data_IF_159126515674
#
_entry.id   IF_159126515674
#
_cell.length_a   1.000
_cell.length_b   1.000
_cell.length_c   1.000
_cell.angle_alpha   90.00
_cell.angle_beta   90.00
_cell.angle_gamma   90.00
#
_symmetry.space_group_name_H-M   'P 1'
#
loop_
_entity.id
_entity.type
_entity.pdbx_description
1 polymer ?
#
# COMPACT_ATOMS: atom_id res chain seq x y z
N UNK A 1 3.06 -0.90 -12.80
CA UNK A 1 3.19 0.31 -11.75
C UNK A 1 2.89 0.69 -10.70
N UNK A 2 1.31 0.72 -10.84
CA UNK A 2 0.89 0.25 -9.58
C UNK A 2 0.54 -1.04 -8.49
N UNK A 3 0.74 -1.87 -8.96
CA UNK A 3 1.18 -3.69 -8.68
C UNK A 3 1.89 -3.08 -7.28
N UNK A 4 2.99 -2.54 -8.01
CA UNK A 4 4.41 -2.47 -6.85
C UNK A 4 4.46 -1.57 -5.33
N UNK A 5 3.49 -0.90 -5.64
CA UNK A 5 3.17 0.41 -5.03
C UNK A 5 2.58 -0.55 -3.40
N UNK A 6 1.24 -1.12 -4.01
CA UNK A 6 0.05 -1.99 -3.44
C UNK A 6 0.99 -3.18 -2.28
N UNK A 7 1.89 -3.66 -3.10
CA UNK A 7 2.88 -5.16 -2.36
C UNK A 7 3.69 -4.43 -1.62
N UNK A 8 4.16 -3.08 -1.84
CA UNK A 8 5.18 -2.79 -0.77
C UNK A 8 4.61 -2.19 0.28
N UNK A 9 3.49 -1.72 -0.15
CA UNK A 9 2.98 -1.17 1.48
C UNK A 9 2.38 -2.41 2.35
N UNK A 10 1.27 -3.20 1.64
CA UNK A 10 1.19 -4.61 2.37
C UNK A 10 2.38 -5.43 3.08
N UNK A 11 3.83 -5.38 2.51
CA UNK A 11 4.74 -5.99 3.19
C UNK A 11 4.95 -5.23 4.57
N UNK A 12 5.42 -3.82 4.09
CA UNK A 12 5.81 -3.32 5.38
C UNK A 12 4.51 -3.48 6.70
N UNK A 13 3.46 -3.24 6.42
CA UNK A 13 2.63 -3.81 7.13
C UNK A 13 2.51 -4.97 7.98
N UNK A 14 2.42 -5.63 7.27
CA UNK A 14 2.24 -7.33 7.37
C UNK A 14 3.65 -8.37 7.36
N UNK A 15 4.60 -7.94 6.36
CA UNK A 15 6.11 -9.05 6.14
C UNK A 15 5.80 -9.35 4.55
N UNK A 16 6.79 -10.20 4.47
CA UNK A 16 6.63 -11.05 3.38
C UNK A 16 5.89 -12.46 3.59
N UNK A 17 4.78 -12.53 2.53
CA UNK A 17 3.98 -13.79 2.86
C UNK A 17 4.88 -15.34 2.21
N UNK A 18 4.51 -15.96 3.07
CA UNK A 18 4.89 -17.46 2.67
C UNK A 18 4.14 -17.76 1.32
N UNK A 19 3.20 -17.29 0.64
CA UNK A 19 3.20 -18.00 -0.71
C UNK A 19 1.92 -16.76 -1.12
N UNK A 20 1.54 -16.62 -2.68
CA UNK A 20 0.89 -15.69 -3.06
C UNK A 20 -0.32 -16.29 -4.08
N UNK A 21 -1.46 -15.93 -4.45
CA UNK A 21 -2.18 -16.27 -5.37
C UNK A 21 -2.51 -15.05 -6.34
N UNK A 22 -2.78 -15.17 -7.53
CA UNK A 22 -2.82 -13.63 -8.00
C UNK A 22 -3.81 -14.34 -9.07
N UNK A 23 -4.56 -13.08 -9.65
CA UNK A 23 -5.23 -12.91 -11.56
C UNK A 23 -4.81 -11.43 -11.76
N UNK A 24 -4.44 -11.65 -12.95
CA UNK A 24 -3.78 -10.75 -13.72
C UNK A 24 -4.52 -10.56 -14.78
N UNK A 25 -4.60 -9.51 -15.21
CA UNK A 25 -5.73 -9.32 -16.72
C UNK A 25 -5.14 -8.13 -17.43
N UNK A 26 -5.36 -8.47 -18.56
CA UNK A 26 -6.14 -6.88 -19.65
C UNK A 26 -7.08 -6.85 -20.30
N UNK A 27 -7.98 -6.10 -19.66
CA UNK A 27 -9.63 -6.01 -19.14
C UNK A 27 -9.75 -4.48 -20.38
N UNK A 28 -8.71 -3.86 -20.70
CA UNK A 28 -9.62 -2.93 -21.61
C UNK A 28 -9.55 -3.14 -23.06
N UNK A 29 -10.33 -2.85 -23.98
CA UNK A 29 -10.27 -3.64 -25.43
C UNK A 29 -8.80 -2.75 -25.87
N UNK A 30 -8.03 -3.73 -26.78
CA UNK A 30 -7.33 -3.00 -27.75
C UNK A 30 -5.54 -2.81 -26.00
N UNK A 31 -5.67 -3.45 -25.15
CA UNK A 31 -4.77 -3.09 -23.84
C UNK A 31 -3.46 -3.95 -24.39
N UNK A 32 -2.36 -3.32 -24.19
CA UNK A 32 -0.82 -4.26 -24.35
C UNK A 32 -0.93 -4.88 -22.98
N UNK A 33 -1.04 -4.05 -22.19
CA UNK A 33 -0.26 -4.41 -20.62
C UNK A 33 -1.27 -4.52 -19.42
N UNK A 34 -1.42 -5.14 -18.61
CA UNK A 34 -2.13 -5.62 -17.29
C UNK A 34 -2.11 -4.15 -16.47
N UNK A 35 -3.91 -4.50 -16.74
CA UNK A 35 -4.25 -3.33 -16.25
C UNK A 35 -6.21 -3.70 -15.19
N UNK A 36 -5.66 -4.68 -14.81
CA UNK A 36 -6.21 -5.68 -13.62
C UNK A 36 -5.83 -6.40 -12.77
N UNK A 37 -5.78 -6.60 -11.12
CA UNK A 37 -5.31 -7.45 -10.91
C UNK A 37 -6.18 -7.85 -9.46
N UNK A 38 -6.17 -8.90 -8.81
CA UNK A 38 -6.25 -9.23 -7.69
C UNK A 38 -5.43 -10.19 -7.12
N UNK A 39 -4.62 -9.97 -6.14
CA UNK A 39 -3.39 -10.91 -5.68
C UNK A 39 -4.11 -11.00 -3.93
N UNK A 40 -3.95 -12.02 -3.57
CA UNK A 40 -3.34 -12.84 -2.11
C UNK A 40 -2.81 -13.16 -1.66
N UNK A 41 -2.13 -12.20 -0.65
CA UNK A 41 -1.04 -12.68 0.22
C UNK A 41 -1.45 -13.84 1.75
N UNK A 42 -0.77 -15.05 1.23
CA UNK A 42 -1.16 -16.29 2.27
C UNK A 42 0.07 -16.45 3.40
N UNK A 43 -0.44 -15.82 4.37
CA UNK A 43 0.58 -16.40 5.68
C UNK A 43 1.80 -15.10 5.63
N UNK A 44 1.31 -14.13 6.13
CA UNK A 44 2.31 -12.94 5.95
C UNK A 44 3.59 -12.85 7.15
N UNK A 45 4.45 -12.89 6.92
CA UNK A 45 5.26 -13.10 8.14
C UNK A 45 5.26 -12.50 9.37
N UNK A 46 4.71 -10.99 9.73
CA UNK A 46 4.72 -10.46 10.44
C UNK A 46 3.40 -10.82 11.17
N UNK A 47 2.07 -11.05 10.44
CA UNK A 47 0.93 -11.52 10.98
C UNK A 47 0.05 -12.78 9.88
N UNK A 48 0.83 -13.63 10.11
CA UNK A 48 0.30 -15.18 9.60
C UNK A 48 -1.14 -15.42 9.75
N UNK A 49 -1.88 -15.24 10.79
CA UNK A 49 -3.44 -15.01 10.45
C UNK A 49 -4.07 -13.89 9.48
N UNK A 50 -3.46 -12.74 9.12
CA UNK A 50 -4.23 -12.18 8.21
C UNK A 50 -4.62 -12.48 7.13
N UNK A 51 -5.83 -11.91 6.36
CA UNK A 51 -6.16 -12.29 5.11
C UNK A 51 -5.94 -10.94 3.98
N UNK A 52 -4.44 -11.06 3.25
CA UNK A 52 -4.27 -9.85 2.80
C UNK A 52 -4.92 -9.73 1.65
N UNK A 53 -5.69 -9.28 0.84
CA UNK A 53 -5.83 -8.76 -0.50
C UNK A 53 -5.70 -7.88 -1.05
N UNK A 54 -4.94 -7.31 -1.86
CA UNK A 54 -4.79 -6.16 -3.07
C UNK A 54 -5.66 -6.57 -4.12
N UNK A 55 -5.99 -5.15 -4.74
CA UNK A 55 -6.91 -5.39 -5.97
C UNK A 55 -6.35 -4.09 -6.39
N UNK A 56 -6.56 -3.57 -7.82
CA UNK A 56 -6.45 -2.40 -8.60
C UNK A 56 -7.41 -2.88 -10.28
N UNK A 57 -7.57 -1.86 -10.62
CA UNK A 57 -8.26 -1.80 -12.11
C UNK A 57 -8.23 -0.72 -12.51
N UNK A 58 -7.89 -0.74 -13.30
CA UNK A 58 -8.41 1.04 -14.53
C UNK A 58 -9.53 1.04 -15.03
N UNK A 59 -10.45 0.36 -14.91
CA UNK A 59 -11.65 0.29 -15.34
C UNK A 59 -12.77 0.45 -14.15
N UNK A 60 -12.51 2.02 -13.44
CA UNK A 60 -13.40 1.74 -12.13
C UNK A 60 -13.44 3.30 -12.14
N UNK A 61 -14.83 3.85 -12.70
CA UNK A 61 -15.66 4.98 -12.34
C UNK A 61 -15.36 5.48 -11.19
N UNK A 62 -16.11 4.63 -10.20
CA UNK A 62 -16.02 5.26 -8.62
C UNK A 62 -14.74 4.51 -7.77
N UNK A 63 -14.01 5.34 -6.78
CA UNK A 63 -13.22 4.63 -6.35
C UNK A 63 -13.32 4.37 -5.49
N UNK A 64 -12.18 2.92 -5.23
CA UNK A 64 -12.39 1.86 -4.45
C UNK A 64 -11.60 2.46 -3.01
N UNK A 65 -11.92 2.01 -1.56
CA UNK A 65 -10.79 2.78 -0.34
C UNK A 65 -9.88 2.09 -0.58
N UNK A 66 -8.79 2.89 -0.19
CA UNK A 66 -6.85 2.57 -0.25
C UNK A 66 -6.80 1.83 0.44
N UNK A 67 -7.85 1.50 1.79
CA UNK A 67 -7.44 0.72 2.77
C UNK A 67 -8.49 0.19 3.35
N UNK A 68 -9.20 -1.17 3.35
CA UNK A 68 -10.28 -1.49 4.54
C UNK A 68 -9.88 -2.53 5.18
N UNK A 69 -9.20 -2.65 6.61
CA UNK A 69 -9.06 -3.20 7.48
C UNK A 69 -10.00 -3.45 8.11
N UNK A 70 -10.26 -4.83 8.80
CA UNK A 70 -11.10 -5.45 9.63
C UNK A 70 -10.25 -6.24 10.67
N UNK A 71 -10.61 -5.89 11.44
CA UNK A 71 -9.81 -6.63 13.04
C UNK A 71 -11.14 -7.19 13.83
N UNK A 72 -10.50 -7.96 15.23
CA UNK A 72 -11.67 -8.05 15.68
C UNK A 72 -12.46 -7.36 17.06
N UNK A 73 -11.61 -6.11 17.03
CA UNK A 73 -12.23 -4.81 17.96
C UNK A 73 -13.01 -3.91 16.79
N UNK A 74 -12.85 -3.84 15.43
CA UNK A 74 -12.73 -2.73 14.68
C UNK A 74 -12.75 -2.82 13.41
N UNK A 75 -12.86 -2.04 12.90
CA UNK A 75 -12.78 -1.35 11.02
C UNK A 75 -12.42 0.19 11.13
N UNK A 76 -11.12 0.01 9.88
CA UNK A 76 -10.68 1.04 9.21
C UNK A 76 -11.12 0.99 7.95
N UNK A 77 -11.82 2.19 7.40
CA UNK A 77 -11.79 2.39 5.79
C UNK A 77 -11.21 3.93 5.59
N UNK A 78 -10.42 3.85 4.69
CA UNK A 78 -9.02 5.09 4.19
C UNK A 78 -9.51 5.38 2.92
N UNK A 79 -10.34 6.76 2.52
CA UNK A 79 -10.54 7.07 0.47
C UNK A 79 -8.41 7.63 0.41
N UNK A 80 -9.49 7.56 -0.85
CA UNK A 80 -7.64 9.06 -1.56
C UNK A 80 -6.26 8.07 -1.44
N UNK A 81 -5.53 8.81 -1.57
CA UNK A 81 -4.00 8.98 -1.36
C UNK A 81 -2.79 10.22 -0.98
N UNK A 82 -2.19 10.04 -0.72
CA UNK A 82 -1.41 11.01 -0.53
C UNK A 82 -1.41 12.45 -0.93
N UNK A 83 -1.00 13.11 -0.71
CA UNK A 83 -1.78 14.49 -1.20
C UNK A 83 -0.34 15.21 -1.61
N UNK A 84 0.76 14.72 -1.57
CA UNK A 84 2.14 15.68 -1.43
C UNK A 84 2.32 15.82 -3.12
N UNK A 85 1.44 14.74 -3.73
CA UNK A 85 1.88 14.58 -5.51
C UNK A 85 0.67 15.39 -5.96
N UNK A 86 -0.22 16.14 -5.68
CA UNK A 86 -1.57 16.88 -5.51
C UNK A 86 -0.51 18.36 -5.23
N UNK A 87 -0.32 18.26 -4.57
CA UNK A 87 0.82 19.99 -3.85
C UNK A 87 1.56 20.39 -4.46
N UNK A 88 2.82 19.11 -5.00
CA UNK A 88 3.03 19.62 -6.09
C UNK A 88 2.95 20.09 -7.19
N UNK A 89 1.44 19.51 -7.58
CA UNK A 89 1.43 19.91 -9.20
C UNK A 89 0.54 21.22 -8.89
N UNK A 90 0.12 21.45 -7.51
CA UNK A 90 -0.34 22.86 -7.51
C UNK A 90 0.57 23.97 -7.24
N UNK A 91 1.67 23.72 -7.30
CA UNK A 91 2.73 24.64 -6.88
C UNK A 91 3.59 24.65 -5.80
N UNK A 92 3.05 23.66 -4.80
CA UNK A 92 3.56 23.85 -3.48
C UNK A 92 4.81 23.33 -3.35
N UNK A 93 5.43 23.43 -1.90
CA UNK A 93 6.96 22.62 -1.73
C UNK A 93 6.85 22.43 -0.73
N UNK A 94 7.90 20.86 -0.19
CA UNK A 94 8.27 20.29 0.96
C UNK A 94 8.49 21.41 1.57
N UNK A 95 7.98 21.79 3.33
CA UNK A 95 8.63 22.19 3.84
C UNK A 95 7.73 23.88 3.93
N UNK A 96 6.61 24.10 3.15
CA UNK A 96 5.98 25.08 3.68
C UNK A 96 4.53 24.67 4.66
N UNK A 97 4.20 25.64 4.97
CA UNK A 97 2.37 25.17 5.77
C UNK A 97 1.37 24.48 5.03
N UNK A 98 1.18 23.18 6.02
CA UNK A 98 -0.01 22.51 4.96
C UNK A 98 0.28 22.02 4.16
N UNK A 99 1.85 21.61 3.77
CA UNK A 99 2.31 20.50 2.64
C UNK A 99 2.10 19.08 3.45
N UNK A 100 1.88 18.16 2.75
CA UNK A 100 1.47 17.14 3.12
C UNK A 100 -0.07 17.03 3.90
N UNK A 101 -1.04 17.99 4.62
CA UNK A 101 -1.75 17.63 4.78
C UNK A 101 -3.09 17.53 4.27
N UNK A 102 -3.69 16.31 5.10
CA UNK A 102 -5.12 15.93 4.29
C UNK A 102 -6.05 16.36 5.20
N UNK A 103 -7.35 16.98 3.98
CA UNK A 103 -8.34 17.14 4.81
C UNK A 103 -9.08 16.50 5.29
N UNK A 104 -10.28 16.88 6.28
CA UNK A 104 -10.65 16.10 7.43
C UNK A 104 -11.55 15.32 6.54
N UNK A 105 -12.17 15.44 5.65
CA UNK A 105 -13.45 14.76 4.74
C UNK A 105 -12.82 13.64 3.88
N UNK A 106 -11.31 13.53 4.08
CA UNK A 106 -10.82 12.34 2.88
C UNK A 106 -9.56 11.26 4.30
N UNK A 107 -10.09 12.00 5.79
CA UNK A 107 -9.18 11.12 6.98
C UNK A 107 -9.98 9.48 6.95
N UNK A 108 -9.11 8.58 7.63
CA UNK A 108 -9.85 7.33 7.33
C UNK A 108 -10.97 7.40 8.36
N UNK A 109 -11.82 6.54 8.43
CA UNK A 109 -12.84 6.09 9.38
C UNK A 109 -13.09 5.01 10.15
N UNK A 110 -12.80 5.13 11.56
CA UNK A 110 -12.45 4.12 12.52
C UNK A 110 -13.92 3.65 13.17
N UNK A 111 -14.14 2.29 13.07
CA UNK A 111 -15.12 1.98 13.66
C UNK A 111 -15.02 0.91 14.53
N UNK A 112 -14.84 1.02 15.76
CA UNK A 112 -14.59 0.15 16.96
C UNK A 112 -15.99 0.19 17.81
N UNK A 113 -15.82 -1.06 19.26
CA UNK A 113 -16.33 -1.36 20.11
C UNK A 113 -15.51 -0.86 21.54
N UNK A 114 -15.80 -0.08 22.48
CA UNK A 114 -15.34 0.31 23.41
C UNK A 114 -16.08 0.47 24.74
N UNK A 115 -16.26 -0.90 25.84
CA UNK A 115 -17.03 -0.41 26.95
C UNK A 115 -18.27 -0.43 26.36
N UNK A 116 -19.04 -1.52 25.57
CA UNK A 116 -19.80 -1.87 24.78
C UNK A 116 -20.65 -0.54 24.34
N UNK A 117 -20.05 0.76 24.15
CA UNK A 117 -20.25 1.68 23.18
C UNK A 117 -19.68 1.66 21.78
N UNK A 118 -20.45 1.70 20.84
CA UNK A 118 -20.13 2.02 19.37
C UNK A 118 -19.19 3.45 19.32
N UNK A 119 -17.89 3.30 19.19
CA UNK A 119 -16.99 4.34 18.50
C UNK A 119 -17.08 4.82 17.33
N UNK A 120 -17.37 5.55 16.66
CA UNK A 120 -17.20 5.88 15.19
C UNK A 120 -16.73 7.18 14.84
N UNK A 121 -15.46 7.58 14.17
CA UNK A 121 -15.27 8.71 14.34
C UNK A 121 -13.95 8.90 12.68
N UNK A 122 -13.51 10.02 12.47
CA UNK A 122 -12.95 10.24 11.48
C UNK A 122 -11.20 10.09 11.92
N UNK A 123 -10.48 9.60 11.99
CA UNK A 123 -9.08 9.59 12.42
C UNK A 123 -7.74 10.40 11.79
N UNK A 124 -7.54 11.50 12.03
CA UNK A 124 -6.68 12.05 11.44
C UNK A 124 -5.46 11.14 10.81
N UNK A 125 -5.32 11.68 9.78
CA UNK A 125 -4.04 11.53 8.82
C UNK A 125 -2.51 12.11 9.41
N UNK A 126 -1.19 11.44 9.73
CA UNK A 126 -0.31 12.15 9.63
C UNK A 126 0.22 12.71 8.20
N UNK A 127 0.82 13.90 8.57
CA UNK A 127 1.40 14.99 6.89
C UNK A 127 2.47 13.82 6.33
N UNK A 128 2.10 13.91 4.88
CA UNK A 128 3.14 13.61 4.08
C UNK A 128 4.54 13.78 4.40
N UNK A 129 5.54 13.16 4.07
CA UNK A 129 7.10 14.01 4.38
C UNK A 129 7.78 13.38 3.10
N UNK A 130 7.79 13.53 2.12
CA UNK A 130 8.83 13.88 0.88
C UNK A 130 10.11 13.76 1.08
N UNK A 131 10.10 15.12 1.87
CA UNK A 131 11.99 15.43 2.17
C UNK A 131 12.29 14.60 3.07
N UNK A 132 11.88 13.83 3.89
CA UNK A 132 12.35 12.52 4.66
C UNK A 132 13.34 11.61 4.03
N UNK A 133 12.69 11.53 3.07
CA UNK A 133 13.55 10.48 1.75
C UNK A 133 15.15 11.15 1.79
N UNK A 134 14.94 12.31 1.24
CA UNK A 134 16.07 12.93 0.65
C UNK A 134 16.74 13.17 2.52
N UNK A 135 16.57 13.30 3.68
CA UNK A 135 17.14 13.57 4.43
C UNK A 135 17.87 12.77 5.20
N UNK A 136 17.30 10.96 4.77
CA UNK A 136 17.98 9.81 5.02
C UNK A 136 19.21 9.80 4.38
N UNK A 137 18.76 9.81 2.81
CA UNK A 137 20.22 9.81 1.66
C UNK A 137 21.61 10.73 2.07
N UNK A 138 20.83 11.93 2.34
CA UNK A 138 21.66 13.21 2.88
C UNK A 138 22.46 12.26 4.00
N UNK A 139 22.16 11.73 5.22
CA UNK A 139 22.85 11.39 6.75
C UNK A 139 23.24 10.28 6.33
N UNK A 140 22.65 9.53 5.43
CA UNK A 140 23.64 8.13 4.84
C UNK A 140 24.99 8.90 4.28
N UNK A 141 24.90 9.52 3.44
CA UNK A 141 26.18 9.81 2.84
C UNK A 141 27.15 10.44 3.70
N UNK A 142 26.87 11.32 4.38
CA UNK A 142 27.45 12.22 5.61
C UNK A 142 27.91 11.53 6.69
N UNK A 143 27.13 10.88 7.12
CA UNK A 143 26.97 9.97 8.52
C UNK A 143 27.51 8.71 8.92
N UNK A 144 27.18 8.28 7.54
CA UNK A 144 27.10 6.69 7.81
C UNK A 144 25.57 5.88 8.13
N UNK A 145 24.20 6.88 8.65
CA UNK A 145 23.63 6.58 9.08
C UNK A 145 22.58 5.08 7.95
N UNK A 146 21.85 4.62 8.56
CA UNK A 146 21.20 3.36 7.84
C UNK A 146 20.43 3.91 6.80
N UNK A 147 20.39 3.42 5.42
CA UNK A 147 19.25 3.64 4.68
C UNK A 147 17.88 3.29 4.89
N UNK A 148 16.92 3.93 5.35
CA UNK A 148 15.56 3.90 5.40
C UNK A 148 14.50 2.81 4.27
N UNK A 149 15.40 2.90 3.02
CA UNK A 149 15.33 2.16 1.43
C UNK A 149 16.25 2.21 1.18
N UNK A 150 16.47 0.32 1.17
CA UNK A 150 17.61 0.25 0.07
C UNK A 150 17.21 -0.63 -0.89
N UNK A 151 17.86 -1.32 -1.86
CA UNK A 151 17.78 -2.39 -2.96
C UNK A 151 17.63 -3.68 -2.74
N UNK A 152 18.25 -3.94 -1.18
CA UNK A 152 18.34 -5.53 -0.34
C UNK A 152 16.43 -5.36 -0.01
N UNK A 153 15.68 -4.04 0.60
CA UNK A 153 14.56 -4.08 1.52
C UNK A 153 13.52 -4.35 0.14
N UNK A 154 14.02 -3.38 -0.91
CA UNK A 154 12.77 -3.64 -2.16
C UNK A 154 12.91 -4.89 -2.99
N UNK A 155 13.82 -5.77 -2.99
CA UNK A 155 14.00 -7.23 -3.38
C UNK A 155 13.24 -8.58 -3.05
N UNK A 156 12.58 -8.18 -2.27
CA UNK A 156 11.18 -9.19 -2.11
C UNK A 156 9.93 -8.72 -2.38
N UNK A 157 9.68 -7.36 -2.86
CA UNK A 157 8.67 -6.46 -3.58
C UNK A 157 8.77 -7.38 -4.85
N UNK A 158 9.87 -7.39 -5.49
CA UNK A 158 10.00 -7.50 -7.10
C UNK A 158 9.68 -8.86 -7.35
N UNK A 159 10.44 -9.65 -6.32
CA UNK A 159 10.00 -11.12 -6.33
C UNK A 159 8.60 -11.36 -6.30
N UNK A 160 7.61 -11.16 -5.77
CA UNK A 160 6.17 -11.16 -5.32
C UNK A 160 5.26 -10.52 -6.53
N UNK A 161 6.49 -9.74 -7.40
CA UNK A 161 5.65 -9.48 -8.67
C UNK A 161 5.77 -10.34 -9.54
N UNK A 162 6.89 -11.22 -9.44
CA UNK A 162 7.21 -12.06 -10.50
C UNK A 162 6.22 -13.51 -10.02
N UNK A 163 6.16 -13.89 -8.82
CA UNK A 163 5.57 -14.95 -8.45
C UNK A 163 3.86 -14.62 -8.45
N UNK A 164 3.27 -13.74 -8.56
CA UNK A 164 2.23 -12.94 -8.97
C UNK A 164 1.50 -13.19 -10.57
N UNK A 165 2.89 -13.05 -11.07
CA UNK A 165 2.64 -13.19 -13.01
C UNK A 165 2.59 -14.98 -12.73
N UNK A 166 3.63 -15.66 -12.21
CA UNK A 166 3.89 -16.64 -12.16
C UNK A 166 2.51 -17.43 -11.64
N UNK A 167 1.58 -17.25 -10.63
CA UNK A 167 0.59 -17.43 -9.95
C UNK A 167 -0.63 -17.83 -11.07
N UNK A 168 -0.99 -15.75 -11.54
CA UNK A 168 -2.36 -16.06 -12.64
C UNK A 168 -2.02 -16.76 -14.11
N UNK A 169 -0.85 -16.78 -14.66
CA UNK A 169 -0.52 -17.75 -15.78
C UNK A 169 -0.74 -19.05 -15.36
N UNK A 170 -0.51 -19.68 -14.35
CA UNK A 170 -0.66 -21.26 -13.98
C UNK A 170 -1.84 -21.32 -13.20
N UNK A 171 -2.98 -20.20 -12.75
CA UNK A 171 -4.01 -20.70 -12.17
C UNK A 171 -3.74 -21.17 -10.77
N UNK A 172 -2.29 -20.75 -10.26
CA UNK A 172 -2.19 -21.63 -8.80
C UNK A 172 -1.15 -20.91 -7.79
N UNK A 173 -1.43 -21.22 -6.75
CA UNK A 173 -0.65 -20.68 -5.58
C UNK A 173 1.02 -21.00 -5.85
N UNK A 174 1.50 -19.74 -5.70
CA UNK A 174 3.54 -20.14 -6.07
C UNK A 174 3.27 -19.68 -4.50
N UNK A 175 4.67 -20.48 -3.78
CA UNK A 175 5.42 -20.64 -2.88
C UNK A 175 6.49 -19.57 -2.53
N UNK A 176 6.44 -18.48 -2.30
CA UNK A 176 8.09 -17.71 -2.01
C UNK A 176 8.74 -18.07 -1.55
N UNK A 177 10.06 -18.44 -1.87
CA UNK A 177 11.11 -19.43 -1.86
C UNK A 177 11.72 -18.03 -0.24
N UNK A 178 12.70 -18.72 0.56
CA UNK A 178 13.34 -18.10 1.53
C UNK A 178 14.49 -17.25 0.91
#
# INVERSE_FOLDING_TARGET
NLGAHVIDQAVQLFGVPEAIFADIDIIRTGGLVDDYFVIHLLRPSKAPHVKVTLKSSYLMCEPEPRFVLHGTEGSFVKYGLDRQEADLNEGLMPGTANWGVEDESIWGLLHTEKDGNIVRHKYPSLAGDYAGFYDNIHRHLRLSEPLLTDAAGVLPVIRLIEAAWESSKEGKVVKIGK
#
